data_IF_171543600948
#
_entry.id   IF_171543600948
#
_cell.length_a   1.000
_cell.length_b   1.000
_cell.length_c   1.000
_cell.angle_alpha   90.00
_cell.angle_beta   90.00
_cell.angle_gamma   90.00
#
_symmetry.space_group_name_H-M   'P 1'
#
loop_
_entity.id
_entity.type
_entity.pdbx_description
1 polymer ?
#
# COMPACT_ATOMS: atom_id res chain seq x y z
N UNK A 1 18.91 2.11 -8.14
CA UNK A 1 19.03 2.12 -9.79
C UNK A 1 19.76 0.33 -9.97
N UNK A 2 18.90 -0.58 -10.87
CA UNK A 2 19.50 -1.42 -11.63
C UNK A 2 20.60 -1.74 -11.62
N UNK A 3 21.64 -2.53 -11.78
CA UNK A 3 22.77 -2.44 -11.95
C UNK A 3 22.88 -3.10 -13.49
N UNK A 4 23.11 -2.28 -14.32
CA UNK A 4 23.50 -2.33 -16.06
C UNK A 4 23.65 -3.44 -16.61
N UNK A 5 24.41 -4.46 -15.47
CA UNK A 5 25.09 -5.89 -16.40
C UNK A 5 23.58 -6.77 -15.92
N UNK A 6 22.70 -6.98 -15.03
CA UNK A 6 21.82 -7.46 -15.07
C UNK A 6 20.13 -7.29 -15.42
N UNK A 7 19.94 -6.32 -15.95
CA UNK A 7 18.95 -5.92 -16.89
C UNK A 7 18.79 -6.01 -18.54
N UNK A 8 17.71 -6.84 -18.60
CA UNK A 8 17.56 -7.56 -19.83
C UNK A 8 17.41 -6.50 -21.12
N UNK A 9 17.09 -5.31 -20.54
CA UNK A 9 16.80 -4.27 -21.22
C UNK A 9 18.29 -3.64 -21.84
N UNK A 10 19.34 -3.65 -21.84
CA UNK A 10 20.90 -3.24 -22.00
C UNK A 10 20.89 -2.60 -23.64
N UNK A 11 19.78 -2.91 -23.91
CA UNK A 11 19.81 -2.01 -25.38
C UNK A 11 18.76 -0.78 -25.51
N UNK A 12 18.44 -0.29 -24.38
CA UNK A 12 17.75 0.75 -24.90
C UNK A 12 18.44 2.26 -23.93
N UNK A 13 18.58 3.52 -24.79
CA UNK A 13 19.06 4.59 -24.36
C UNK A 13 18.47 4.89 -22.99
N UNK A 14 19.79 5.04 -21.74
CA UNK A 14 18.68 5.02 -20.26
C UNK A 14 18.90 6.24 -20.29
N UNK A 15 18.25 6.58 -19.02
CA UNK A 15 18.21 8.16 -19.14
C UNK A 15 19.57 9.15 -18.60
N UNK A 16 19.99 10.09 -19.16
CA UNK A 16 20.86 10.52 -19.22
C UNK A 16 21.23 11.99 -17.91
N UNK A 17 20.19 11.95 -17.26
CA UNK A 17 20.32 12.93 -16.52
C UNK A 17 21.37 13.44 -15.15
N UNK A 18 21.42 14.34 -15.38
CA UNK A 18 22.44 14.80 -13.78
C UNK A 18 22.52 14.43 -12.90
N UNK A 19 21.14 14.08 -12.56
CA UNK A 19 20.63 13.43 -11.21
C UNK A 19 21.38 12.19 -11.19
N UNK A 20 21.18 11.36 -12.24
CA UNK A 20 21.47 9.85 -12.28
C UNK A 20 23.01 9.64 -12.06
N UNK A 21 24.04 10.70 -12.71
CA UNK A 21 25.43 10.86 -12.58
C UNK A 21 26.17 10.98 -11.35
N UNK A 22 24.74 12.09 -10.33
CA UNK A 22 25.08 12.38 -9.19
C UNK A 22 25.13 11.06 -7.82
N UNK A 23 25.82 10.67 -7.30
CA UNK A 23 26.00 9.93 -5.71
C UNK A 23 25.03 10.17 -4.63
N UNK A 24 23.72 10.74 -5.03
CA UNK A 24 23.15 11.38 -4.29
C UNK A 24 21.98 10.89 -4.30
N UNK A 25 21.51 9.69 -3.33
CA UNK A 25 20.16 9.10 -3.43
C UNK A 25 18.98 9.79 -3.61
N UNK A 26 19.01 10.59 -2.67
CA UNK A 26 17.47 11.82 -2.52
C UNK A 26 17.25 12.50 -4.12
N UNK A 27 18.29 12.95 -4.68
CA UNK A 27 18.37 13.61 -5.97
C UNK A 27 17.61 12.75 -6.69
N UNK A 28 18.11 11.41 -6.77
CA UNK A 28 18.08 10.46 -7.85
C UNK A 28 16.56 9.73 -7.90
N UNK A 29 15.84 9.56 -6.25
CA UNK A 29 14.55 9.20 -6.41
C UNK A 29 13.71 9.99 -6.47
N UNK A 30 14.19 11.24 -5.87
CA UNK A 30 12.61 12.38 -6.88
C UNK A 30 13.14 12.56 -8.24
N UNK A 31 14.30 12.63 -8.76
CA UNK A 31 13.73 12.34 -10.17
C UNK A 31 13.34 11.26 -11.27
N UNK A 32 13.83 10.49 -10.49
CA UNK A 32 12.88 8.89 -11.04
C UNK A 32 11.10 9.21 -10.66
N UNK A 33 10.91 9.41 -9.44
CA UNK A 33 9.33 9.87 -9.05
C UNK A 33 8.79 11.11 -10.29
N UNK A 34 9.65 12.47 -10.43
CA UNK A 34 9.14 13.50 -10.52
C UNK A 34 9.26 13.30 -12.50
N UNK A 35 10.01 12.67 -13.01
CA UNK A 35 10.08 12.65 -14.54
C UNK A 35 9.86 11.48 -15.38
N UNK A 36 8.78 10.21 -14.34
CA UNK A 36 9.03 8.90 -14.90
C UNK A 36 7.56 9.26 -15.59
N UNK A 37 7.18 9.24 -17.18
CA UNK A 37 6.30 8.60 -17.44
C UNK A 37 5.86 7.25 -18.33
N UNK A 38 4.52 7.26 -18.64
CA UNK A 38 4.56 6.40 -19.19
C UNK A 38 4.73 4.74 -18.76
N UNK A 39 4.53 4.72 -17.01
CA UNK A 39 4.98 4.07 -16.15
C UNK A 39 4.35 2.47 -16.52
N UNK A 40 5.37 0.94 -16.27
CA UNK A 40 4.63 0.22 -16.38
C UNK A 40 5.77 -0.78 -15.74
N UNK A 41 5.15 -1.95 -14.86
CA UNK A 41 5.58 -2.51 -14.12
C UNK A 41 5.77 -4.13 -14.90
N UNK A 42 7.22 -3.97 -15.06
CA UNK A 42 7.99 -5.96 -15.55
C UNK A 42 8.33 -6.40 -14.42
N UNK A 43 7.46 -7.74 -14.36
CA UNK A 43 8.26 -8.78 -13.71
C UNK A 43 8.95 -9.95 -14.05
N UNK A 44 10.07 -10.04 -13.77
CA UNK A 44 10.90 -11.67 -13.90
C UNK A 44 10.88 -12.92 -13.07
N UNK A 45 10.58 -13.90 -12.82
CA UNK A 45 10.50 -14.91 -12.66
C UNK A 45 10.00 -15.82 -13.42
N UNK A 46 10.26 -17.10 -12.84
CA UNK A 46 10.59 -18.60 -13.62
C UNK A 46 9.19 -18.91 -12.93
N UNK A 47 8.57 -19.24 -11.56
CA UNK A 47 8.13 -19.83 -10.79
C UNK A 47 7.03 -19.09 -9.62
N UNK A 48 5.75 -19.00 -9.85
CA UNK A 48 5.03 -18.11 -8.75
C UNK A 48 5.45 -18.90 -7.50
N UNK A 49 5.26 -20.05 -7.61
CA UNK A 49 4.79 -21.37 -6.31
C UNK A 49 6.28 -21.85 -5.31
N UNK A 50 7.37 -20.97 -6.12
CA UNK A 50 8.90 -21.42 -5.48
C UNK A 50 9.10 -20.35 -5.09
N UNK A 51 9.63 -19.97 -4.01
CA UNK A 51 10.50 -18.08 -3.29
C UNK A 51 11.88 -18.73 -4.23
N UNK A 52 12.30 -17.60 -4.66
CA UNK A 52 13.07 -18.06 -6.08
C UNK A 52 13.66 -16.34 -6.09
N UNK A 53 14.73 -16.03 -6.33
CA UNK A 53 15.25 -14.46 -6.71
C UNK A 53 14.84 -14.22 -8.35
N UNK A 54 13.78 -12.86 -8.00
CA UNK A 54 13.30 -12.60 -9.07
C UNK A 54 13.63 -10.86 -9.32
N UNK A 55 12.80 -10.33 -10.51
CA UNK A 55 13.26 -8.80 -10.50
C UNK A 55 11.70 -8.22 -10.68
N UNK A 56 11.59 -7.08 -9.78
CA UNK A 56 10.65 -6.32 -10.01
C UNK A 56 10.93 -5.21 -10.47
N UNK A 57 10.54 -4.46 -11.53
CA UNK A 57 11.51 -3.16 -12.04
C UNK A 57 9.92 -2.18 -12.34
N UNK A 58 9.69 -0.57 -11.87
CA UNK A 58 8.93 0.20 -12.39
C UNK A 58 9.66 0.72 -13.62
N UNK A 59 9.18 0.95 -14.65
CA UNK A 59 9.99 1.29 -16.00
C UNK A 59 9.23 2.09 -16.86
N UNK A 60 9.74 3.24 -17.28
CA UNK A 60 9.12 4.23 -17.91
C UNK A 60 10.08 5.22 -18.87
N UNK A 61 9.42 6.40 -19.36
CA UNK A 61 10.37 7.40 -19.35
C UNK A 61 10.63 8.71 -19.07
N UNK A 62 12.00 9.07 -19.38
CA UNK A 62 12.34 10.73 -18.54
C UNK A 62 11.42 11.40 -19.52
N UNK A 63 10.84 12.19 -18.91
CA UNK A 63 10.04 13.55 -19.49
C UNK A 63 11.10 14.96 -20.00
N UNK A 64 12.11 14.31 -19.19
CA UNK A 64 13.40 16.09 -19.37
C UNK A 64 14.45 15.35 -20.50
N UNK A 65 14.92 14.33 -20.86
CA UNK A 65 15.93 13.42 -21.63
C UNK A 65 14.74 12.38 -22.77
N UNK A 66 13.70 11.81 -22.43
CA UNK A 66 13.53 10.77 -23.39
C UNK A 66 14.13 9.77 -23.11
N UNK A 67 15.08 9.82 -21.89
CA UNK A 67 15.68 8.35 -22.01
C UNK A 67 14.76 7.49 -20.83
N UNK A 68 15.36 6.01 -20.95
CA UNK A 68 14.50 5.00 -20.43
C UNK A 68 14.59 5.51 -18.34
N UNK A 69 14.05 5.30 -17.77
CA UNK A 69 14.19 5.22 -16.37
C UNK A 69 13.30 3.77 -15.93
N UNK A 70 14.49 3.20 -14.54
CA UNK A 70 13.78 1.44 -13.87
C UNK A 70 14.58 1.83 -12.86
N UNK A 71 13.62 1.91 -11.95
CA UNK A 71 13.58 1.68 -10.56
C UNK A 71 13.29 0.05 -9.99
N UNK A 72 14.48 -0.75 -9.88
CA UNK A 72 14.10 -2.06 -9.38
C UNK A 72 13.50 -1.82 -8.37
N UNK A 73 12.68 -2.85 -7.65
CA UNK A 73 11.85 -2.22 -6.38
C UNK A 73 12.21 -3.98 -5.81
N UNK A 74 11.84 -3.77 -4.43
CA UNK A 74 11.93 -5.45 -3.45
C UNK A 74 11.17 -6.52 -4.17
N UNK A 75 11.21 -7.46 -4.65
CA UNK A 75 10.40 -8.88 -5.27
C UNK A 75 10.06 -9.40 -4.63
N UNK A 76 10.24 -9.56 -3.19
CA UNK A 76 10.08 -10.61 -1.89
C UNK A 76 10.16 -11.88 -2.25
N UNK A 77 12.05 -12.07 -2.80
CA UNK A 77 12.05 -13.17 -3.34
C UNK A 77 12.09 -14.67 -2.17
N UNK A 78 11.98 -14.34 -1.00
CA UNK A 78 11.47 -15.33 0.10
C UNK A 78 10.18 -15.14 0.06
N UNK A 79 9.46 -15.39 -0.54
CA UNK A 79 7.81 -15.43 -0.59
C UNK A 79 7.37 -16.41 -2.06
N UNK A 80 6.45 -16.68 -1.80
CA UNK A 80 5.74 -17.93 -2.99
C UNK A 80 3.91 -17.82 -2.58
N UNK A 81 3.48 -18.16 -3.88
CA UNK A 81 1.97 -18.42 -3.99
C UNK A 81 1.24 -16.93 -3.58
N UNK A 82 0.23 -17.28 -2.68
CA UNK A 82 -0.46 -15.79 -2.28
C UNK A 82 0.05 -14.80 -1.73
N UNK A 83 1.46 -15.13 -0.62
CA UNK A 83 1.76 -14.09 -0.09
C UNK A 83 2.31 -13.26 -0.91
N UNK A 84 3.48 -14.04 -2.02
CA UNK A 84 4.26 -13.47 -2.95
C UNK A 84 3.51 -12.40 -3.64
N UNK A 85 1.80 -12.98 -4.45
CA UNK A 85 0.83 -12.14 -4.96
C UNK A 85 0.65 -10.62 -4.11
N UNK A 86 0.09 -10.95 -3.01
CA UNK A 86 0.15 -9.91 -2.02
C UNK A 86 0.87 -9.04 -1.53
N UNK A 87 2.37 -9.49 -1.70
CA UNK A 87 3.28 -8.78 -1.76
C UNK A 87 3.77 -7.66 -2.72
N UNK A 88 3.58 -8.03 -3.68
CA UNK A 88 3.82 -7.75 -5.01
C UNK A 88 2.90 -6.41 -5.37
N UNK A 89 1.37 -6.87 -5.07
CA UNK A 89 0.37 -6.08 -5.89
C UNK A 89 0.25 -5.15 -4.59
N UNK A 90 0.59 -5.52 -3.25
CA UNK A 90 1.16 -3.91 -2.42
C UNK A 90 2.25 -2.81 -3.08
N UNK A 91 3.02 -3.38 -3.89
CA UNK A 91 3.93 -2.37 -3.94
C UNK A 91 3.60 -1.40 -4.93
N UNK A 92 3.18 -2.29 -6.23
CA UNK A 92 2.45 -1.54 -7.13
C UNK A 92 1.68 -1.02 -6.60
N UNK A 93 0.56 -0.91 -5.73
CA UNK A 93 -0.56 0.20 -5.69
C UNK A 93 0.31 1.50 -4.44
N UNK A 94 1.34 1.17 -3.41
CA UNK A 94 1.35 1.82 -2.80
C UNK A 94 2.54 3.20 -4.09
N UNK A 95 3.27 2.48 -5.18
CA UNK A 95 3.92 3.28 -6.37
C UNK A 95 3.28 3.81 -7.02
N UNK A 96 2.30 3.41 -7.24
CA UNK A 96 1.00 3.89 -8.35
C UNK A 96 0.03 4.80 -8.19
N UNK A 97 -0.05 4.98 -6.74
CA UNK A 97 -1.35 6.06 -6.15
C UNK A 97 -0.48 7.42 -5.80
N UNK A 98 0.67 8.00 -6.77
CA UNK A 98 0.92 9.00 -6.59
C UNK A 98 0.02 10.70 -6.75
N UNK A 99 -0.67 10.33 -8.07
CA UNK A 99 -0.55 11.69 -8.86
C UNK A 99 -1.48 11.87 -9.47
N UNK A 100 -2.81 11.45 -8.16
CA UNK A 100 -4.03 12.36 -8.72
C UNK A 100 -5.22 11.91 -9.76
N UNK A 101 -4.51 11.38 -11.01
CA UNK A 101 -5.40 10.43 -11.61
C UNK A 101 -5.17 9.42 -11.97
N UNK A 102 -6.66 9.08 -10.60
CA UNK A 102 -7.20 7.85 -10.33
C UNK A 102 -7.49 7.05 -11.54
N UNK A 103 -6.30 6.10 -11.66
CA UNK A 103 -6.63 4.96 -12.49
C UNK A 103 -7.88 3.95 -12.02
N UNK A 104 -8.57 3.40 -12.71
CA UNK A 104 -9.84 2.87 -12.20
C UNK A 104 -8.99 1.52 -10.99
N UNK A 105 -9.87 0.89 -10.07
CA UNK A 105 -9.70 -0.08 -9.51
C UNK A 105 -9.27 -1.72 -10.37
N UNK A 106 -10.40 -1.55 -11.93
CA UNK A 106 -10.73 -2.24 -12.72
C UNK A 106 -8.85 -2.04 -13.64
N UNK A 107 -8.94 -0.72 -13.65
CA UNK A 107 -7.52 -0.99 -14.77
C UNK A 107 -6.43 -1.27 -13.80
N UNK A 108 -6.35 -1.15 -12.64
CA UNK A 108 -4.97 -1.25 -11.71
C UNK A 108 -4.84 -2.68 -12.03
N UNK A 109 -6.35 -3.40 -11.44
CA UNK A 109 -6.10 -5.15 -11.77
C UNK A 109 -5.47 -5.71 -13.17
N UNK A 110 -6.36 -5.26 -13.64
CA UNK A 110 -5.65 -5.22 -15.45
C UNK A 110 -4.17 -5.04 -15.60
N UNK A 111 -3.71 -3.89 -15.46
CA UNK A 111 -1.94 -3.73 -15.45
C UNK A 111 -1.30 -4.63 -14.55
N UNK A 112 -1.89 -5.15 -13.40
CA UNK A 112 -1.50 -6.30 -12.59
C UNK A 112 -1.31 -7.80 -13.18
N UNK A 113 -2.14 -8.00 -13.62
CA UNK A 113 -2.45 -9.32 -14.59
C UNK A 113 -1.56 -9.37 -15.53
N UNK A 114 -0.85 -8.15 -16.39
CA UNK A 114 -0.64 -7.87 -17.44
C UNK A 114 1.07 -7.97 -17.16
N UNK A 115 1.21 -7.88 -16.13
CA UNK A 115 2.54 -8.24 -15.76
C UNK A 115 3.46 -9.51 -15.78
N UNK A 116 2.35 -10.69 -15.37
CA UNK A 116 2.55 -11.82 -15.15
C UNK A 116 2.64 -12.45 -16.62
N UNK A 117 3.42 -14.05 -16.75
CA UNK A 117 3.26 -14.69 -17.98
C UNK A 117 2.26 -15.09 -18.44
N UNK A 118 1.68 -15.50 -19.77
CA UNK A 118 0.29 -15.89 -20.07
C UNK A 118 -0.15 -16.44 -19.34
N UNK A 119 0.17 -17.68 -19.58
CA UNK A 119 0.19 -19.40 -18.61
C UNK A 119 -0.56 -18.50 -17.09
N UNK A 120 0.10 -17.90 -16.39
CA UNK A 120 -0.35 -17.77 -14.96
C UNK A 120 -1.72 -16.71 -14.78
N UNK A 121 -1.80 -15.88 -16.23
CA UNK A 121 -2.94 -14.94 -15.56
C UNK A 121 -4.05 -15.28 -15.60
N UNK A 122 -4.75 -16.58 -16.20
CA UNK A 122 -6.02 -16.88 -15.58
C UNK A 122 -6.02 -17.28 -13.95
N UNK A 123 -5.19 -17.82 -13.48
CA UNK A 123 -4.56 -17.99 -11.95
C UNK A 123 -4.83 -16.77 -11.29
N UNK A 124 -3.98 -15.82 -11.63
CA UNK A 124 -4.29 -14.21 -11.01
C UNK A 124 -5.81 -13.54 -11.40
N UNK A 125 -6.30 -13.82 -11.96
CA UNK A 125 -7.55 -13.70 -12.62
C UNK A 125 -9.00 -14.43 -11.72
N UNK A 126 -8.65 -15.57 -11.25
CA UNK A 126 -9.06 -16.44 -10.24
C UNK A 126 -9.11 -15.80 -8.72
N UNK A 127 -7.38 -15.53 -8.55
CA UNK A 127 -7.08 -15.15 -7.40
C UNK A 127 -7.64 -13.64 -6.58
N UNK A 128 -7.56 -12.30 -7.89
CA UNK A 128 -8.28 -11.59 -7.64
C UNK A 128 -9.87 -11.85 -7.61
N UNK A 129 -10.68 -12.97 -8.02
CA UNK A 129 -12.00 -12.78 -7.98
C UNK A 129 -12.44 -12.97 -6.32
N UNK A 130 -11.44 -13.66 -5.71
CA UNK A 130 -11.74 -14.31 -4.44
C UNK A 130 -11.96 -12.97 -3.30
N UNK A 131 -13.26 -13.23 -2.78
CA UNK A 131 -13.64 -12.32 -1.71
C UNK A 131 -12.85 -11.28 -0.69
N UNK A 132 -11.86 -12.21 -0.10
CA UNK A 132 -10.10 -11.56 0.10
C UNK A 132 -9.39 -10.90 -0.79
N UNK A 133 -9.50 -10.62 -1.90
CA UNK A 133 -8.79 -10.42 -2.99
C UNK A 133 -9.79 -9.17 -3.74
N UNK A 134 -10.81 -8.98 -3.25
CA UNK A 134 -12.04 -8.02 -4.11
C UNK A 134 -11.26 -6.65 -3.78
N UNK A 135 -10.38 -6.18 -2.82
CA UNK A 135 -10.23 -4.94 -2.27
C UNK A 135 -8.47 -4.79 -2.42
N UNK A 136 -7.84 -3.79 -2.85
CA UNK A 136 -6.34 -3.39 -2.69
C UNK A 136 -6.43 -3.37 -1.12
N UNK A 137 -6.98 -2.33 -0.38
CA UNK A 137 -7.12 -2.07 0.91
C UNK A 137 -7.17 -3.49 1.79
N UNK A 138 -7.86 -4.39 1.35
CA UNK A 138 -7.72 -5.78 2.06
C UNK A 138 -6.69 -6.45 1.95
N UNK A 139 -5.81 -6.75 1.00
CA UNK A 139 -4.81 -7.18 0.90
C UNK A 139 -3.54 -6.82 1.54
N UNK A 140 -3.49 -5.21 1.39
CA UNK A 140 -2.68 -4.93 2.37
C UNK A 140 -2.58 -4.99 3.40
N UNK A 141 -3.65 -5.03 4.56
CA UNK A 141 -3.75 -5.69 6.02
C UNK A 141 -3.57 -6.97 6.09
N UNK A 142 -3.93 -7.88 5.14
CA UNK A 142 -3.50 -9.36 5.72
C UNK A 142 -2.08 -9.57 5.55
N UNK A 143 -1.45 -9.05 4.57
CA UNK A 143 0.34 -9.34 4.85
C UNK A 143 1.34 -8.98 5.43
N UNK A 144 0.47 -7.59 6.18
CA UNK A 144 0.78 -7.04 7.23
C UNK A 144 0.35 -7.81 8.79
N UNK A 145 -0.41 -8.34 8.73
CA UNK A 145 -0.32 -9.77 9.92
C UNK A 145 -0.05 -10.91 9.93
N UNK A 146 0.77 -11.55 8.51
CA UNK A 146 1.79 -12.36 8.10
C UNK A 146 2.99 -12.07 8.48
N UNK A 147 3.17 -10.66 8.93
CA UNK A 147 4.69 -10.13 9.41
C UNK A 147 4.61 -9.88 10.99
N UNK A 148 4.00 -10.38 11.56
CA UNK A 148 3.90 -10.15 13.46
C UNK A 148 5.56 -10.60 13.16
N UNK A 149 6.36 -10.24 14.33
CA UNK A 149 7.42 -10.22 14.30
C UNK A 149 8.58 -11.30 14.92
N UNK A 150 9.32 -12.07 14.35
CA UNK A 150 10.30 -12.87 15.43
C UNK A 150 10.91 -11.58 15.70
N UNK A 151 10.63 -11.60 17.22
CA UNK A 151 11.84 -11.03 17.79
C UNK A 151 12.60 -8.78 17.22
N UNK A 152 11.82 -8.22 17.62
CA UNK A 152 12.06 -6.84 17.04
C UNK A 152 13.84 -6.65 17.65
N UNK A 153 14.51 -6.56 16.69
CA UNK A 153 16.15 -6.11 16.82
C UNK A 153 15.79 -4.54 17.86
N UNK A 154 16.54 -4.57 18.49
CA UNK A 154 16.78 -3.56 19.46
C UNK A 154 16.97 -2.11 19.28
N UNK A 155 15.91 -1.63 19.60
CA UNK A 155 15.62 0.35 18.84
C UNK A 155 14.86 0.42 17.95
N UNK A 156 13.83 -0.51 17.67
CA UNK A 156 12.58 0.07 16.78
C UNK A 156 11.10 -0.23 17.71
N UNK A 157 10.43 0.70 17.96
CA UNK A 157 9.10 1.18 19.07
C UNK A 157 8.25 1.24 17.97
N UNK A 158 6.87 0.22 17.80
CA UNK A 158 5.67 0.42 17.20
C UNK A 158 5.30 0.78 17.93
N UNK A 159 3.69 2.23 17.36
CA UNK A 159 3.22 2.80 17.91
C UNK A 159 1.53 2.20 17.25
N UNK A 160 0.35 1.90 17.90
CA UNK A 160 -1.02 2.13 17.27
C UNK A 160 -1.83 2.94 17.67
N UNK A 161 -1.83 3.43 17.02
CA UNK A 161 -2.28 4.69 17.16
C UNK A 161 -4.83 4.91 16.32
N UNK A 162 -5.47 5.10 17.27
CA UNK A 162 -6.51 4.83 16.75
C UNK A 162 -7.13 5.81 16.18
N UNK A 163 -7.81 6.11 14.93
CA UNK A 163 -7.80 7.29 13.96
C UNK A 163 -9.21 7.22 13.46
N UNK A 164 -10.10 7.90 13.76
CA UNK A 164 -11.39 8.29 13.40
C UNK A 164 -11.97 9.02 12.22
N UNK A 165 -12.89 9.05 11.03
CA UNK A 165 -12.68 9.49 9.82
C UNK A 165 -14.35 9.09 9.54
N UNK A 166 -15.13 10.28 9.29
CA UNK A 166 -16.65 10.29 8.94
C UNK A 166 -16.90 11.23 8.22
N UNK A 167 -18.29 10.95 7.29
CA UNK A 167 -18.61 12.02 6.16
C UNK A 167 -20.31 11.61 6.22
N UNK A 168 -20.77 13.16 6.67
CA UNK A 168 -22.23 13.33 6.41
C UNK A 168 -22.33 14.29 5.73
N UNK A 169 -22.27 13.80 4.06
CA UNK A 169 -22.57 14.86 2.85
C UNK A 169 -24.03 15.77 2.96
N UNK A 170 -25.18 14.84 3.72
CA UNK A 170 -26.49 15.49 3.09
C UNK A 170 -26.23 16.79 4.68
N UNK A 171 -25.90 16.48 5.92
CA UNK A 171 -25.72 17.53 6.64
C UNK A 171 -24.47 18.38 6.43
N UNK A 172 -24.17 17.92 5.32
CA UNK A 172 -22.78 19.09 4.94
C UNK A 172 -21.37 18.88 5.83
N UNK A 173 -21.52 17.87 6.28
CA UNK A 173 -20.29 17.47 7.74
C UNK A 173 -19.17 16.68 7.37
N UNK A 174 -17.84 17.18 7.21
CA UNK A 174 -16.61 16.97 7.01
C UNK A 174 -16.04 16.75 7.48
N UNK A 175 -15.85 15.97 8.66
CA UNK A 175 -14.70 16.50 10.03
C UNK A 175 -13.48 16.05 9.52
N UNK A 176 -12.28 16.71 9.95
CA UNK A 176 -11.11 16.33 9.50
C UNK A 176 -11.09 14.86 10.92
N UNK A 177 -9.88 13.94 10.02
CA UNK A 177 -9.60 13.18 10.54
C UNK A 177 -9.45 13.42 12.24
N UNK A 178 -9.43 12.58 12.77
CA UNK A 178 -9.67 12.41 14.91
C UNK A 178 -8.44 11.29 15.15
N UNK A 179 -7.62 11.68 15.91
CA UNK A 179 -6.95 10.51 16.66
C UNK A 179 -7.74 10.20 18.30
N UNK A 180 -8.05 9.29 18.69
CA UNK A 180 -8.60 8.53 19.76
C UNK A 180 -7.95 8.03 21.02
N UNK A 181 -6.83 7.89 19.96
CA UNK A 181 -5.54 7.39 21.15
C UNK A 181 -4.17 6.61 20.30
N UNK A 182 -3.23 6.72 21.16
CA UNK A 182 -2.11 5.89 20.44
C UNK A 182 -1.87 4.77 21.83
N UNK A 183 -0.95 3.97 21.43
CA UNK A 183 -0.58 2.28 22.23
C UNK A 183 0.24 1.80 21.60
N UNK A 184 0.91 1.24 22.86
CA UNK A 184 2.49 0.27 22.41
C UNK A 184 2.18 -0.76 22.46
N UNK A 185 1.26 -1.59 22.62
CA UNK A 185 0.52 -3.29 22.41
C UNK A 185 -1.07 -2.72 21.79
N UNK A 186 -0.46 -3.86 20.74
CA UNK A 186 -1.81 -3.80 19.45
C UNK A 186 -3.14 -4.43 20.66
N UNK A 187 -3.14 -5.52 21.11
CA UNK A 187 -4.10 -5.96 21.73
C UNK A 187 -4.90 -4.97 22.59
N UNK A 188 -4.30 -4.04 23.36
CA UNK A 188 -4.99 -3.18 23.97
C UNK A 188 -5.46 -2.26 23.41
N UNK A 189 -4.89 -1.83 21.91
CA UNK A 189 -5.16 -0.92 20.43
C UNK A 189 -6.77 -1.21 20.49
N UNK A 190 -6.69 -2.73 20.23
CA UNK A 190 -7.99 -3.38 19.98
C UNK A 190 -8.79 -3.53 20.87
N UNK A 191 -8.34 -3.56 21.95
CA UNK A 191 -9.88 -3.72 23.23
C UNK A 191 -10.03 -1.70 23.21
N UNK A 192 -9.24 -1.27 23.00
CA UNK A 192 -9.96 -0.07 23.17
C UNK A 192 -10.93 0.36 21.52
N UNK A 193 -10.58 0.20 20.83
CA UNK A 193 -11.11 0.26 19.34
C UNK A 193 -12.49 -0.54 19.77
N UNK A 194 -12.62 -1.70 20.49
CA UNK A 194 -14.27 -2.00 20.39
C UNK A 194 -14.64 -0.87 21.70
N UNK A 195 -14.65 -0.41 22.39
CA UNK A 195 -15.34 0.29 23.15
C UNK A 195 -15.30 1.50 22.49
N UNK A 196 -14.86 1.93 21.73
CA UNK A 196 -15.33 3.07 20.98
C UNK A 196 -16.25 3.32 19.68
N UNK A 197 -16.37 1.80 19.84
CA UNK A 197 -17.20 1.41 18.05
C UNK A 197 -18.61 1.46 18.87
N UNK A 198 -18.52 0.63 20.28
CA UNK A 198 -19.96 0.79 20.75
C UNK A 198 -20.52 1.92 21.21
N UNK A 199 -19.10 2.64 21.60
CA UNK A 199 -19.76 4.31 22.35
C UNK A 199 -20.14 4.68 20.53
N UNK A 200 -19.76 4.83 19.67
CA UNK A 200 -20.16 5.51 18.60
C UNK A 200 -21.14 5.08 17.62
N UNK A 201 -21.38 3.44 17.93
CA UNK A 201 -23.05 3.03 17.73
C UNK A 201 -23.75 3.82 18.57
N UNK A 202 -23.63 3.53 19.51
CA UNK A 202 -24.71 4.43 20.72
C UNK A 202 -25.06 5.91 20.32
N UNK A 203 -23.91 6.87 20.16
CA UNK A 203 -24.46 8.56 19.59
C UNK A 203 -24.59 8.09 18.04
N UNK A 204 -24.60 7.39 17.57
CA UNK A 204 -24.73 7.43 15.84
C UNK A 204 -26.35 7.65 15.50
N UNK A 205 -26.34 8.68 14.45
CA UNK A 205 -27.65 8.99 13.92
C UNK A 205 -27.66 8.94 12.50
N UNK A 206 -28.53 8.25 12.22
CA UNK A 206 -29.30 7.13 11.05
C UNK A 206 -30.17 7.95 10.53
N UNK A 207 -29.77 8.62 9.52
CA UNK A 207 -31.20 9.37 8.87
C UNK A 207 -31.93 8.82 7.70
N UNK A 208 -31.43 7.69 7.39
CA UNK A 208 -31.89 7.31 5.96
C UNK A 208 -32.44 5.66 6.28
N UNK A 209 -32.63 5.11 5.49
CA UNK A 209 -33.70 3.71 5.54
C UNK A 209 -32.83 2.94 6.19
N UNK A 210 -33.21 2.09 7.07
CA UNK A 210 -32.09 0.87 8.01
C UNK A 210 -31.89 -0.15 6.65
N UNK A 211 -33.05 -0.09 5.63
CA UNK A 211 -32.69 -1.09 4.80
C UNK A 211 -31.03 -1.08 4.19
N UNK A 212 -30.45 0.07 4.36
CA UNK A 212 -29.24 0.87 3.56
C UNK A 212 -28.30 0.57 4.37
N UNK A 213 -28.24 0.58 5.80
CA UNK A 213 -27.14 0.61 6.88
C UNK A 213 -26.41 -0.30 6.53
N UNK A 214 -25.28 -0.36 6.20
CA UNK A 214 -23.95 -1.63 6.60
C UNK A 214 -22.90 -1.41 7.39
N UNK A 215 -22.22 -2.36 8.12
CA UNK A 215 -21.43 -2.39 8.86
C UNK A 215 -20.22 -3.29 8.20
N UNK A 216 -19.02 -2.87 8.30
CA UNK A 216 -17.49 -3.79 7.96
C UNK A 216 -16.87 -3.71 9.40
N UNK A 217 -16.44 -4.74 10.04
CA UNK A 217 -15.90 -5.12 11.14
C UNK A 217 -14.48 -6.20 10.90
N UNK A 218 -13.62 -5.69 11.40
CA UNK A 218 -12.32 -6.75 11.92
C UNK A 218 -11.69 -6.26 12.65
N UNK A 219 -10.66 -6.95 13.59
CA UNK A 219 -9.79 -6.68 14.38
C UNK A 219 -9.32 -5.22 14.86
N UNK A 220 -9.01 -4.82 13.36
CA UNK A 220 -8.35 -3.32 13.36
C UNK A 220 -8.64 -2.69 12.95
N UNK A 221 -10.55 -2.26 12.34
CA UNK A 221 -11.11 -1.29 12.16
C UNK A 221 -12.10 -2.14 11.92
N UNK A 222 -13.24 -0.60 12.35
CA UNK A 222 -14.82 -1.00 11.96
C UNK A 222 -15.45 0.36 10.78
N UNK A 223 -15.74 0.35 10.47
CA UNK A 223 -16.57 1.08 9.29
C UNK A 223 -18.31 0.76 9.05
N UNK A 224 -19.23 2.13 9.37
CA UNK A 224 -20.35 2.44 8.98
C UNK A 224 -20.82 3.00 8.11
N UNK A 225 -21.50 2.68 7.19
CA UNK A 225 -22.30 3.01 5.53
C UNK A 225 -23.28 3.02 5.19
N UNK A 226 -24.37 3.81 4.15
CA UNK A 226 -24.82 4.07 3.67
C UNK A 226 -24.99 3.16 2.37
N UNK A 227 -25.32 2.06 2.22
CA UNK A 227 -25.34 1.38 0.51
C UNK A 227 -26.09 2.16 -0.42
N UNK A 228 -25.13 1.64 -1.51
CA UNK A 228 -25.31 2.62 -2.82
C UNK A 228 -24.80 3.77 -2.96
N UNK A 229 -24.77 4.83 -1.74
CA UNK A 229 -24.21 5.83 -1.44
C UNK A 229 -23.55 6.37 -0.86
N UNK A 230 -21.97 5.26 -0.61
CA UNK A 230 -20.93 5.36 0.69
C UNK A 230 -20.48 6.39 0.89
N UNK A 231 -20.39 7.37 -0.20
CA UNK A 231 -19.67 8.78 -0.25
C UNK A 231 -20.37 9.85 0.41
N UNK A 232 -21.92 9.47 0.47
CA UNK A 232 -22.11 10.39 1.36
C UNK A 232 -23.07 10.00 2.57
N UNK A 233 -22.71 9.09 3.31
CA UNK A 233 -22.78 9.02 4.74
C UNK A 233 -21.74 7.71 5.18
N UNK A 234 -20.39 7.95 5.87
CA UNK A 234 -19.88 6.82 6.65
C UNK A 234 -19.22 7.26 7.78
N UNK A 235 -19.40 6.50 9.12
CA UNK A 235 -18.37 6.95 10.22
C UNK A 235 -16.96 5.89 10.39
N UNK A 236 -15.99 5.70 10.28
CA UNK A 236 -14.99 4.43 10.14
C UNK A 236 -13.87 4.85 11.26
N UNK A 237 -13.60 3.81 12.32
CA UNK A 237 -12.52 4.41 13.44
C UNK A 237 -11.63 2.72 12.92
N UNK A 238 -10.21 3.10 12.67
CA UNK A 238 -9.44 2.17 12.50
C UNK A 238 -7.77 2.74 13.47
N UNK A 239 -7.24 1.34 13.56
CA UNK A 239 -5.55 1.13 14.43
C UNK A 239 -5.07 1.58 13.18
N UNK A 240 -3.84 2.60 12.97
CA UNK A 240 -2.50 2.78 12.54
C UNK A 240 -1.48 2.69 12.87
N UNK A 241 -0.43 1.34 12.87
CA UNK A 241 0.60 0.93 13.14
C UNK A 241 1.45 2.11 12.58
N UNK A 242 2.59 2.56 13.51
CA UNK A 242 3.58 3.69 13.17
C UNK A 242 4.99 2.93 13.55
N UNK A 243 6.08 2.85 13.02
CA UNK A 243 7.25 3.05 13.69
C UNK A 243 8.24 4.10 14.10
N UNK A 244 8.07 4.37 15.49
CA UNK A 244 8.84 5.36 16.33
C UNK A 244 10.75 4.92 16.19
N UNK A 245 11.54 5.43 15.14
CA UNK A 245 12.93 5.68 15.33
C UNK A 245 13.22 6.69 16.23
N UNK A 246 13.98 6.35 17.13
CA UNK A 246 14.83 6.87 17.80
C UNK A 246 15.96 7.68 17.29
N UNK A 247 15.97 8.77 17.70
CA UNK A 247 17.33 9.28 16.94
C UNK A 247 18.78 9.29 17.73
N UNK A 248 19.30 8.19 16.82
CA UNK A 248 20.75 7.72 17.49
C UNK A 248 21.40 9.48 17.54
N UNK A 249 21.50 9.31 19.11
CA UNK A 249 22.64 10.57 20.00
C UNK A 249 23.67 9.92 19.50
N UNK A 250 24.58 10.61 18.34
CA UNK A 250 25.95 10.32 17.91
C UNK A 250 26.72 11.49 19.28
N UNK A 251 27.12 10.93 20.18
CA UNK A 251 28.24 11.35 21.26
C UNK A 251 29.57 12.15 20.16
N UNK A 252 28.98 12.78 19.83
CA UNK A 252 30.80 14.12 19.03
C UNK A 252 31.55 13.79 20.39
N UNK A 253 32.32 13.02 19.88
CA UNK A 253 33.98 13.06 20.90
C UNK A 253 34.43 14.31 20.67
N UNK A 254 34.92 14.69 21.98
CA UNK A 254 36.21 15.70 22.27
C UNK A 254 37.46 14.75 22.68
#
# INVERSE_FOLDING_TARGET
MCEHRKCRHNAQQLCSCVALKKKDFLALAIHVYENMTDVQWELDYTDLFQAEPRRLCRVGVCRDCGGRLCHEVDASNDMAGDDFLSAIYRHLYQLDTPDGTQMTNRDFREKFVQMFHEQDRPFLREWLARPENSHASGMYRRSVKASAPPEAPAGEMLVYTIVRTSVDAERGSFPSPMTEGSFLDIETARAELRRLVEKEKEEMEIHFDEELYREEYDDDFWEAYQEGYAAAWFSRLEILPSELKTPKYEKEGV
#
